data_IF_633510665442
#
_entry.id   IF_633510665442
#
_cell.length_a   1.000
_cell.length_b   1.000
_cell.length_c   1.000
_cell.angle_alpha   90.00
_cell.angle_beta   90.00
_cell.angle_gamma   90.00
#
_symmetry.space_group_name_H-M   'P 1'
#
loop_
_entity.id
_entity.type
_entity.pdbx_description
1 polymer ?
#
# COMPACT_ATOMS: atom_id res chain seq x y z
N UNK A 1 27.55 -53.88 -22.47
CA UNK A 1 28.70 -52.16 -23.01
C UNK A 1 27.82 -51.63 -23.24
N UNK A 2 28.29 -50.46 -22.71
CA UNK A 2 27.54 -49.23 -22.78
C UNK A 2 26.63 -48.59 -21.73
N UNK A 3 27.05 -48.36 -20.68
CA UNK A 3 26.27 -47.06 -19.70
C UNK A 3 26.39 -45.76 -20.19
N UNK A 4 26.29 -44.57 -20.36
CA UNK A 4 26.56 -43.27 -20.61
C UNK A 4 25.76 -42.56 -19.72
N UNK A 5 27.35 -42.30 -18.80
CA UNK A 5 27.37 -41.02 -18.22
C UNK A 5 27.22 -39.57 -18.78
N UNK A 6 26.26 -39.44 -18.98
CA UNK A 6 25.98 -37.61 -19.42
C UNK A 6 25.82 -36.73 -18.23
N UNK A 7 26.95 -36.62 -17.65
CA UNK A 7 27.12 -35.00 -16.43
C UNK A 7 27.03 -34.09 -17.24
N UNK A 8 26.22 -33.33 -17.42
CA UNK A 8 26.24 -31.64 -17.63
C UNK A 8 26.82 -30.99 -16.49
N UNK A 9 27.99 -30.23 -16.83
CA UNK A 9 28.90 -29.58 -16.27
C UNK A 9 27.82 -28.03 -16.14
N UNK A 10 28.09 -27.71 -15.24
CA UNK A 10 27.30 -26.47 -15.03
C UNK A 10 28.60 -25.46 -14.97
N UNK A 11 28.30 -24.23 -15.75
CA UNK A 11 29.11 -23.20 -15.92
C UNK A 11 29.56 -22.53 -14.67
N UNK A 12 30.75 -22.23 -14.34
CA UNK A 12 31.00 -21.77 -13.06
C UNK A 12 30.52 -20.22 -12.70
N UNK A 13 30.33 -19.42 -14.00
CA UNK A 13 29.84 -18.28 -13.98
C UNK A 13 27.92 -18.48 -13.94
N UNK A 14 27.03 -19.75 -13.88
CA UNK A 14 26.11 -19.57 -13.63
C UNK A 14 25.61 -19.56 -11.64
N UNK A 15 27.04 -20.48 -11.36
CA UNK A 15 27.37 -20.61 -9.76
C UNK A 15 27.80 -19.15 -9.36
N UNK A 16 27.95 -18.68 -10.13
CA UNK A 16 28.88 -17.47 -9.61
C UNK A 16 27.89 -16.31 -9.57
N UNK A 17 27.03 -16.51 -10.85
CA UNK A 17 25.82 -15.46 -10.53
C UNK A 17 24.37 -15.82 -9.61
N UNK A 18 24.44 -16.89 -9.32
CA UNK A 18 23.69 -17.37 -7.86
C UNK A 18 23.94 -17.04 -6.57
N UNK A 19 25.35 -17.43 -6.52
CA UNK A 19 25.94 -17.15 -5.33
C UNK A 19 25.78 -14.98 -4.94
N UNK A 20 26.21 -14.45 -5.79
CA UNK A 20 25.98 -12.89 -5.95
C UNK A 20 24.41 -12.62 -5.73
N UNK A 21 23.33 -13.22 -6.55
CA UNK A 21 22.19 -12.73 -6.22
C UNK A 21 21.62 -13.30 -4.66
N UNK A 22 22.49 -13.98 -3.81
CA UNK A 22 21.69 -14.56 -2.68
C UNK A 22 22.74 -14.14 -1.41
N UNK A 23 24.25 -13.46 -1.61
CA UNK A 23 24.61 -12.44 -0.93
C UNK A 23 23.72 -11.40 -0.47
N UNK A 24 23.30 -11.04 -1.75
CA UNK A 24 22.33 -10.11 -1.23
C UNK A 24 21.29 -9.69 -0.41
N UNK A 25 20.87 -10.65 -0.41
CA UNK A 25 19.08 -11.43 0.93
C UNK A 25 19.73 -11.80 2.19
N UNK A 26 21.14 -11.57 2.33
CA UNK A 26 21.51 -11.46 4.17
C UNK A 26 21.31 -12.96 4.73
N UNK A 27 21.84 -13.70 3.46
CA UNK A 27 22.12 -15.10 4.48
C UNK A 27 23.01 -15.41 4.21
N UNK A 28 23.71 -16.87 5.08
CA UNK A 28 24.78 -17.18 5.30
C UNK A 28 25.35 -17.74 3.81
N UNK A 29 26.52 -17.56 3.52
CA UNK A 29 26.75 -19.12 2.21
C UNK A 29 26.39 -20.43 2.05
N UNK A 30 26.72 -20.71 3.66
CA UNK A 30 26.39 -22.15 3.91
C UNK A 30 25.03 -22.28 3.90
N UNK A 31 23.61 -21.81 4.31
CA UNK A 31 22.74 -22.21 4.10
C UNK A 31 22.13 -22.26 2.92
N UNK A 32 22.82 -21.34 1.31
CA UNK A 32 22.42 -21.21 0.45
C UNK A 32 23.49 -22.50 -0.78
N UNK A 33 24.72 -22.84 -0.32
CA UNK A 33 25.01 -24.23 -0.50
C UNK A 33 24.35 -25.11 -0.58
N UNK A 34 23.59 -25.14 0.50
CA UNK A 34 22.75 -26.38 1.25
C UNK A 34 21.23 -26.73 0.52
N UNK A 35 20.60 -25.28 -0.24
CA UNK A 35 19.73 -25.43 -0.85
C UNK A 35 19.88 -25.79 -2.05
N UNK A 36 21.31 -24.75 -1.92
CA UNK A 36 21.14 -25.42 -4.14
C UNK A 36 21.85 -27.00 -4.24
N UNK A 37 22.67 -27.51 -3.12
CA UNK A 37 22.31 -28.72 -3.15
C UNK A 37 20.98 -29.62 -3.52
N UNK A 38 20.31 -29.36 -2.63
CA UNK A 38 18.54 -29.63 -2.46
C UNK A 38 18.31 -29.95 -3.68
N UNK A 39 18.30 -28.54 -4.31
CA UNK A 39 17.58 -28.55 -6.07
C UNK A 39 18.59 -29.48 -6.97
N UNK A 40 19.79 -29.29 -6.96
CA UNK A 40 20.35 -30.10 -7.77
C UNK A 40 20.02 -31.88 -7.58
N UNK A 41 19.90 -32.21 -6.31
CA UNK A 41 19.17 -33.03 -6.06
C UNK A 41 18.37 -33.67 -6.17
N UNK A 42 16.99 -32.42 -6.51
CA UNK A 42 15.55 -33.24 -6.95
C UNK A 42 15.48 -32.54 -8.76
N UNK A 43 16.76 -32.18 -9.26
CA UNK A 43 16.91 -31.73 -10.56
C UNK A 43 15.87 -30.32 -10.62
N UNK A 44 15.35 -30.08 -9.96
CA UNK A 44 14.58 -28.24 -10.22
C UNK A 44 15.18 -27.47 -10.14
N UNK A 45 16.35 -27.18 -9.98
CA UNK A 45 17.67 -26.06 -10.00
C UNK A 45 16.96 -25.40 -11.53
N UNK A 46 16.84 -25.96 -12.68
CA UNK A 46 16.77 -24.95 -14.03
C UNK A 46 15.28 -24.43 -13.94
N UNK A 47 14.39 -25.06 -13.04
CA UNK A 47 13.21 -24.68 -13.21
C UNK A 47 12.92 -23.65 -12.41
N UNK A 48 13.73 -23.42 -11.06
CA UNK A 48 13.76 -22.18 -10.26
C UNK A 48 14.73 -20.78 -10.52
N UNK A 49 16.35 -21.25 -10.78
CA UNK A 49 17.05 -20.03 -12.07
C UNK A 49 15.57 -19.92 -12.78
N UNK A 50 15.12 -20.22 -13.85
CA UNK A 50 14.21 -19.62 -14.69
C UNK A 50 13.26 -19.06 -14.26
N UNK A 51 12.57 -19.12 -13.19
CA UNK A 51 11.48 -18.46 -12.61
C UNK A 51 12.30 -17.29 -11.58
N UNK A 52 13.26 -17.60 -11.20
CA UNK A 52 13.84 -16.18 -10.67
C UNK A 52 14.44 -15.36 -11.39
N UNK A 53 14.67 -15.69 -12.55
CA UNK A 53 15.30 -14.90 -13.97
C UNK A 53 13.44 -14.16 -14.41
N UNK A 54 12.88 -14.75 -14.58
CA UNK A 54 11.58 -14.18 -14.75
C UNK A 54 11.03 -12.92 -14.05
N UNK A 55 11.28 -13.49 -12.91
CA UNK A 55 11.11 -12.32 -11.39
C UNK A 55 12.05 -11.04 -11.51
N UNK A 56 13.25 -10.93 -11.56
CA UNK A 56 14.28 -10.41 -12.27
C UNK A 56 14.07 -9.24 -12.84
N UNK A 57 13.99 -9.69 -14.26
CA UNK A 57 13.39 -9.26 -15.49
C UNK A 57 12.10 -8.21 -15.49
N UNK A 58 11.15 -9.06 -14.55
CA UNK A 58 9.59 -7.96 -14.16
C UNK A 58 9.98 -7.21 -13.32
N UNK A 59 10.81 -7.10 -12.43
CA UNK A 59 11.16 -6.27 -11.25
C UNK A 59 11.84 -4.89 -12.36
N UNK A 60 13.44 -5.48 -12.67
CA UNK A 60 13.68 -4.01 -13.72
C UNK A 60 12.81 -3.62 -14.56
N UNK A 61 11.85 -4.42 -15.32
CA UNK A 61 10.94 -3.49 -15.84
C UNK A 61 9.97 -2.49 -15.52
N UNK A 62 9.52 -2.94 -14.41
CA UNK A 62 8.53 -2.36 -13.43
C UNK A 62 9.22 -1.16 -13.06
N UNK A 63 10.89 -1.15 -12.43
CA UNK A 63 11.73 0.04 -12.41
C UNK A 63 12.20 0.95 -13.61
N UNK A 64 12.64 0.29 -14.86
CA UNK A 64 12.87 1.48 -15.74
C UNK A 64 10.73 2.09 -16.37
N UNK A 65 9.81 1.41 -15.86
CA UNK A 65 8.88 1.75 -16.63
C UNK A 65 8.40 3.20 -15.01
N UNK A 66 8.69 2.96 -14.20
CA UNK A 66 8.69 4.07 -12.71
C UNK A 66 9.37 5.47 -13.20
N UNK A 67 10.80 4.91 -13.83
CA UNK A 67 12.07 5.75 -14.02
C UNK A 67 11.25 6.82 -15.62
N UNK A 68 10.71 5.93 -16.31
CA UNK A 68 10.04 6.28 -18.23
C UNK A 68 8.85 7.34 -17.63
N UNK A 69 7.62 7.35 -16.53
CA UNK A 69 6.72 7.65 -15.99
C UNK A 69 7.14 9.33 -15.37
N UNK A 70 8.31 8.93 -14.22
CA UNK A 70 8.69 10.13 -13.80
C UNK A 70 9.55 11.37 -14.58
N UNK A 71 10.05 10.59 -15.47
CA UNK A 71 10.47 11.40 -16.78
C UNK A 71 9.41 12.19 -17.50
N UNK A 72 8.34 11.61 -17.88
CA UNK A 72 7.24 12.17 -18.37
C UNK A 72 6.38 12.98 -17.51
N UNK A 73 6.27 12.76 -16.50
CA UNK A 73 5.45 13.87 -15.18
C UNK A 73 6.37 15.02 -15.13
N UNK A 74 7.71 15.21 -15.33
CA UNK A 74 8.56 16.06 -15.28
C UNK A 74 8.48 17.14 -16.81
N UNK A 75 8.35 16.37 -17.54
CA UNK A 75 8.21 17.21 -19.32
C UNK A 75 6.96 17.70 -19.22
N UNK A 76 6.08 17.32 -18.61
CA UNK A 76 4.46 18.08 -18.48
C UNK A 76 4.45 19.29 -17.60
N UNK A 77 5.12 19.61 -16.41
CA UNK A 77 5.58 19.92 -15.46
C UNK A 77 6.17 21.26 -16.10
N UNK A 78 7.09 21.36 -17.15
CA UNK A 78 8.06 22.27 -17.65
C UNK A 78 7.02 23.51 -17.98
N UNK A 79 7.27 24.85 -17.40
CA UNK A 79 6.43 25.94 -18.05
C UNK A 79 6.83 25.90 -20.04
N UNK A 80 5.93 26.14 -20.38
CA UNK A 80 6.04 26.91 -21.78
C UNK A 80 6.55 27.86 -21.67
N UNK A 81 8.41 28.70 -22.46
CA UNK A 81 8.37 29.88 -22.67
C UNK A 81 7.98 30.62 -23.81
N UNK A 82 7.27 31.41 -23.23
CA UNK A 82 6.45 32.40 -24.26
C UNK A 82 5.38 33.27 -23.58
N UNK A 83 5.26 34.17 -22.65
CA UNK A 83 4.62 35.74 -23.23
C UNK A 83 5.47 36.72 -22.08
N UNK A 84 6.08 37.63 -22.89
CA UNK A 84 6.76 38.71 -22.16
C UNK A 84 5.28 39.88 -21.91
N UNK A 85 5.40 40.64 -21.21
CA UNK A 85 5.05 41.94 -21.48
C UNK A 85 4.15 42.58 -21.88
N UNK A 86 3.14 43.21 -20.69
CA UNK A 86 2.86 44.40 -21.44
C UNK A 86 1.48 44.90 -19.85
N UNK A 87 2.02 45.99 -19.23
CA UNK A 87 1.25 46.20 -18.53
C UNK A 87 0.68 47.90 -19.23
N UNK A 88 -0.70 48.18 -18.28
CA UNK A 88 -0.80 50.09 -18.73
C UNK A 88 -1.88 50.30 -17.19
N UNK A 89 -1.62 51.02 -16.25
CA UNK A 89 -1.74 52.58 -15.58
C UNK A 89 -3.53 52.21 -15.21
N UNK A 90 -3.26 52.71 -14.02
CA UNK A 90 -4.51 53.23 -12.64
C UNK A 90 -5.50 54.49 -13.72
N UNK A 91 -6.35 54.43 -12.95
CA UNK A 91 -7.51 55.50 -13.09
C UNK A 91 -8.33 55.70 -11.76
N UNK A 92 -8.84 56.43 -11.45
CA UNK A 92 -9.59 56.57 -10.06
C UNK A 92 -11.18 57.02 -9.71
N UNK A 93 -11.46 56.28 -9.15
CA UNK A 93 -13.31 56.83 -9.15
C UNK A 93 -13.62 57.89 -9.13
N UNK A 94 -15.28 58.64 -9.25
CA UNK A 94 -16.01 58.60 -7.80
C UNK A 94 -17.24 58.28 -7.76
N UNK A 95 -18.60 58.50 -6.91
CA UNK A 95 -19.39 57.95 -6.46
C UNK A 95 -20.52 58.21 -6.74
N UNK A 96 -21.32 57.44 -5.74
CA UNK A 96 -23.43 57.52 -5.82
C UNK A 96 -24.11 56.32 -5.45
N UNK A 97 -24.54 55.99 -3.97
CA UNK A 97 -25.57 56.52 -3.26
C UNK A 97 -26.93 55.37 -3.47
N UNK A 98 -27.17 55.30 -1.91
CA UNK A 98 -28.62 55.18 -1.44
C UNK A 98 -29.05 53.53 -2.36
N UNK A 99 -29.56 52.72 -1.33
CA UNK A 99 -30.60 51.99 -1.71
C UNK A 99 -31.12 50.85 -0.29
N UNK A 100 -31.53 51.57 0.60
CA UNK A 100 -32.34 50.68 1.61
C UNK A 100 -33.03 49.72 1.19
N UNK A 101 -33.06 48.33 1.94
CA UNK A 101 -33.76 47.29 1.82
C UNK A 101 -33.67 45.85 2.70
N UNK A 102 -34.45 45.98 3.92
CA UNK A 102 -34.45 44.87 5.10
C UNK A 102 -34.61 43.80 4.39
N UNK A 103 -34.29 42.81 5.59
CA UNK A 103 -34.67 41.38 5.39
C UNK A 103 -33.93 40.43 5.69
N UNK A 104 -33.75 40.33 6.82
CA UNK A 104 -33.26 39.63 7.35
C UNK A 104 -34.00 37.92 7.45
N UNK A 105 -33.29 36.63 6.76
CA UNK A 105 -33.17 35.72 7.18
C UNK A 105 -32.84 35.06 8.99
N UNK A 106 -32.60 35.09 9.57
CA UNK A 106 -31.97 34.26 10.41
C UNK A 106 -31.32 33.46 10.23
N UNK A 107 -30.01 33.04 10.45
CA UNK A 107 -28.84 32.65 10.08
C UNK A 107 -29.19 31.09 10.61
N UNK A 108 -29.64 29.98 10.10
CA UNK A 108 -29.08 28.79 10.23
C UNK A 108 -28.21 28.33 9.60
N UNK A 109 -26.67 29.12 10.09
CA UNK A 109 -25.62 28.40 9.41
C UNK A 109 -24.57 27.31 10.58
N UNK A 110 -25.26 26.00 11.05
CA UNK A 110 -24.47 25.75 11.26
C UNK A 110 -23.68 24.91 10.16
N UNK A 111 -22.67 25.24 9.62
CA UNK A 111 -21.97 25.01 8.84
C UNK A 111 -20.70 23.80 10.01
N UNK A 112 -20.27 23.04 10.63
CA UNK A 112 -20.10 22.38 11.31
C UNK A 112 -18.41 22.56 11.01
N UNK A 113 -17.70 23.71 11.62
CA UNK A 113 -16.49 23.38 10.99
C UNK A 113 -15.29 22.71 11.41
N UNK A 114 -14.90 21.83 10.37
CA UNK A 114 -14.00 21.25 10.82
C UNK A 114 -12.70 21.93 11.27
N UNK A 115 -12.64 20.78 12.45
CA UNK A 115 -11.22 20.91 13.39
C UNK A 115 -10.48 19.75 13.37
N UNK A 116 -9.23 19.35 12.89
CA UNK A 116 -7.99 18.20 13.33
C UNK A 116 -8.03 17.93 14.44
N UNK A 117 -8.16 18.86 15.35
CA UNK A 117 -8.43 18.42 16.83
C UNK A 117 -9.25 17.47 17.60
N UNK A 118 -10.39 17.63 16.67
CA UNK A 118 -11.82 16.53 16.51
C UNK A 118 -11.55 15.31 16.37
N UNK A 119 -10.41 15.30 15.05
CA UNK A 119 -10.40 13.93 14.24
C UNK A 119 -9.33 13.46 14.75
N UNK A 120 -8.37 13.87 15.24
CA UNK A 120 -6.72 13.52 15.27
C UNK A 120 -6.86 13.26 17.09
N UNK A 121 -7.12 12.65 17.68
CA UNK A 121 -7.11 12.24 19.30
C UNK A 121 -5.25 12.04 19.30
N UNK A 122 -4.57 11.39 18.59
CA UNK A 122 -3.44 10.98 18.90
C UNK A 122 -2.83 12.40 18.92
N UNK A 123 -1.34 13.07 19.77
CA UNK A 123 -1.35 14.29 19.64
C UNK A 123 -0.22 14.44 18.92
N UNK A 124 0.58 13.54 18.38
CA UNK A 124 1.86 13.89 17.27
C UNK A 124 1.41 13.58 15.75
N UNK A 125 0.22 12.93 15.54
CA UNK A 125 -0.60 12.95 13.99
C UNK A 125 -1.15 14.55 13.82
N UNK A 126 -2.05 14.93 15.43
CA UNK A 126 -2.43 16.48 15.17
C UNK A 126 -1.34 17.05 15.27
N UNK A 127 0.01 17.44 15.59
CA UNK A 127 1.16 18.10 15.63
C UNK A 127 1.16 18.09 13.93
N UNK A 128 1.49 16.97 13.64
CA UNK A 128 2.04 16.54 12.36
C UNK A 128 1.02 17.13 11.50
N UNK A 129 -0.81 17.25 11.50
CA UNK A 129 -1.39 17.61 10.24
C UNK A 129 -0.92 18.90 10.45
N UNK A 130 -1.70 19.59 11.78
CA UNK A 130 -1.69 21.20 11.72
C UNK A 130 -0.60 21.94 11.59
N UNK A 131 0.42 21.09 11.93
CA UNK A 131 2.03 21.94 11.32
C UNK A 131 2.40 21.82 9.73
N UNK A 132 1.78 20.72 9.05
CA UNK A 132 1.91 20.73 7.71
C UNK A 132 0.62 21.33 6.88
N UNK A 133 -0.11 21.36 7.42
CA UNK A 133 -1.59 21.46 6.50
C UNK A 133 -2.65 22.65 7.00
N UNK A 134 -2.43 22.87 8.51
CA UNK A 134 -3.29 23.70 9.60
C UNK A 134 -4.49 23.13 9.48
N UNK A 135 -5.13 23.47 11.14
CA UNK A 135 -6.10 23.07 11.99
C UNK A 135 -7.45 22.72 11.02
N UNK A 136 -7.86 23.52 10.36
CA UNK A 136 -8.82 23.96 9.43
C UNK A 136 -9.20 23.04 8.55
N UNK A 137 -7.69 22.01 7.91
CA UNK A 137 -7.89 21.74 6.54
C UNK A 137 -8.20 20.27 6.41
N UNK A 138 -9.48 19.79 6.31
CA UNK A 138 -10.00 18.31 6.37
C UNK A 138 -9.49 16.66 5.54
N UNK A 139 -8.36 17.93 4.39
CA UNK A 139 -8.54 16.71 3.21
C UNK A 139 -7.05 17.47 2.45
N UNK A 140 -6.08 16.83 1.95
CA UNK A 140 -4.86 17.13 1.19
C UNK A 140 -4.60 16.08 0.19
N UNK A 141 -4.06 16.90 -0.69
CA UNK A 141 -3.18 15.51 -1.76
C UNK A 141 -2.24 14.94 -1.20
N UNK A 142 -1.98 13.85 -1.80
CA UNK A 142 -1.29 12.61 -1.35
C UNK A 142 0.41 13.07 -1.63
N UNK A 143 0.35 13.49 -2.33
CA UNK A 143 1.46 13.99 -2.82
C UNK A 143 2.35 15.50 -1.60
N UNK A 144 1.38 16.15 -1.49
CA UNK A 144 1.39 17.15 -0.17
C UNK A 144 1.57 16.57 0.77
N UNK A 145 1.09 15.28 1.07
CA UNK A 145 1.24 14.36 2.44
C UNK A 145 2.64 14.22 2.73
N UNK A 146 2.99 12.84 1.21
CA UNK A 146 4.10 12.44 1.80
C UNK A 146 5.18 13.03 1.72
N UNK A 147 4.90 14.55 1.18
CA UNK A 147 6.41 15.31 0.88
C UNK A 147 6.68 16.17 2.48
N UNK A 148 5.42 15.90 3.25
CA UNK A 148 5.29 16.52 4.41
C UNK A 148 6.30 15.62 5.33
N UNK A 149 5.75 14.66 4.97
CA UNK A 149 6.66 13.09 5.78
C UNK A 149 7.91 12.87 6.35
N UNK A 150 8.85 13.01 5.65
CA UNK A 150 9.79 13.36 6.21
C UNK A 150 10.68 14.62 6.77
N UNK A 151 9.99 15.96 6.53
CA UNK A 151 10.61 16.88 7.41
C UNK A 151 10.30 16.79 8.96
N UNK A 152 8.95 16.08 9.29
CA UNK A 152 8.32 15.87 10.35
C UNK A 152 9.12 14.54 10.64
N UNK A 153 9.12 12.98 10.17
CA UNK A 153 9.96 11.85 10.66
C UNK A 153 11.51 12.40 10.74
N UNK A 154 11.76 13.54 10.24
CA UNK A 154 13.42 13.34 10.38
C UNK A 154 14.24 12.69 9.70
N UNK A 155 13.85 11.53 8.69
CA UNK A 155 14.43 10.97 7.47
C UNK A 155 13.25 11.16 5.95
N UNK A 156 14.23 10.64 5.06
CA UNK A 156 13.65 10.19 3.65
C UNK A 156 13.03 9.15 4.01
N UNK A 157 11.66 9.10 3.26
CA UNK A 157 10.80 7.76 3.03
C UNK A 157 11.35 6.89 2.22
N UNK A 158 11.38 5.87 2.49
CA UNK A 158 11.97 4.24 1.49
C UNK A 158 10.58 4.56 -0.11
N UNK A 159 11.00 3.84 -0.91
CA UNK A 159 10.14 4.09 -1.95
C UNK A 159 9.00 2.86 -1.54
N UNK A 160 9.40 1.58 -1.01
CA UNK A 160 8.43 0.78 -0.31
C UNK A 160 7.66 1.50 0.30
N UNK A 161 7.88 2.29 1.64
CA UNK A 161 7.37 3.14 2.49
C UNK A 161 6.07 4.05 1.65
N UNK A 162 6.40 4.83 0.71
CA UNK A 162 5.71 5.72 -0.22
C UNK A 162 4.57 4.87 -0.99
N UNK A 163 4.92 3.54 -1.60
CA UNK A 163 3.65 3.04 -2.16
C UNK A 163 3.00 2.08 -1.37
N UNK A 164 3.48 1.73 0.05
CA UNK A 164 2.41 1.12 0.93
C UNK A 164 1.70 2.15 1.70
N UNK A 165 2.08 3.46 1.87
CA UNK A 165 0.88 4.63 2.10
C UNK A 165 -0.02 4.81 0.90
N UNK A 166 0.41 4.59 0.02
CA UNK A 166 -0.56 5.13 -1.13
C UNK A 166 -1.17 3.80 -0.91
N UNK A 167 -1.15 2.86 -0.94
CA UNK A 167 -1.97 1.42 -0.64
C UNK A 167 -2.89 1.65 0.32
N UNK A 168 -2.70 2.23 1.72
CA UNK A 168 -3.52 2.05 2.58
C UNK A 168 -4.07 3.49 2.58
N UNK A 169 -3.40 4.85 2.43
CA UNK A 169 -3.99 5.79 2.71
C UNK A 169 -5.00 6.18 1.00
N UNK A 170 -4.60 6.00 0.07
CA UNK A 170 -4.80 6.13 -0.99
C UNK A 170 -5.43 5.05 -2.32
N UNK A 171 -5.90 3.98 -1.37
CA UNK A 171 -6.11 2.51 -2.28
C UNK A 171 -7.06 2.83 -3.78
N UNK A 172 -8.01 3.62 -3.72
CA UNK A 172 -8.97 3.86 -4.23
C UNK A 172 -8.08 5.02 -5.76
N UNK A 173 -6.90 5.06 -5.38
CA UNK A 173 -6.03 6.57 -6.58
C UNK A 173 -6.89 7.57 -6.70
N UNK A 174 -7.51 8.36 -5.29
CA UNK A 174 -8.34 9.90 -5.36
C UNK A 174 -7.41 10.87 -5.44
N UNK A 175 -5.82 10.65 -5.10
CA UNK A 175 -4.72 11.66 -4.69
C UNK A 175 -5.16 12.39 -3.70
N UNK A 176 -5.92 11.63 -2.46
CA UNK A 176 -6.07 12.55 -1.90
C UNK A 176 -6.12 11.98 -0.15
N UNK A 177 -5.81 12.00 0.65
CA UNK A 177 -5.74 11.87 2.11
C UNK A 177 -6.20 12.83 3.11
N UNK A 178 -7.08 12.51 3.53
CA UNK A 178 -7.84 13.03 4.78
C UNK A 178 -7.12 12.80 6.14
N UNK A 179 -7.50 13.62 7.17
CA UNK A 179 -6.93 13.66 8.97
C UNK A 179 -7.87 12.69 9.18
N UNK A 180 -9.20 11.93 8.50
CA UNK A 180 -9.78 10.44 8.79
C UNK A 180 -9.06 9.38 8.88
N UNK A 181 -8.35 9.56 7.66
CA UNK A 181 -7.63 8.36 6.99
C UNK A 181 -6.07 8.47 7.31
N UNK A 182 -5.54 9.65 8.02
CA UNK A 182 -4.46 9.69 8.79
C UNK A 182 -4.74 9.20 10.68
N UNK A 183 -5.77 9.42 11.39
CA UNK A 183 -6.37 8.79 12.29
C UNK A 183 -6.36 7.03 12.44
N UNK A 184 -7.14 6.84 11.49
CA UNK A 184 -7.26 5.04 11.31
C UNK A 184 -6.14 4.70 11.09
N UNK A 185 -4.63 5.12 10.59
CA UNK A 185 -3.45 4.49 10.14
C UNK A 185 -3.02 4.89 11.51
N UNK A 186 -2.99 5.52 12.46
CA UNK A 186 -1.93 6.08 13.81
C UNK A 186 -3.24 4.91 14.55
N UNK A 187 -4.30 5.09 14.80
CA UNK A 187 -5.10 4.42 15.28
C UNK A 187 -4.68 2.84 15.02
N UNK A 188 -4.38 2.32 13.83
CA UNK A 188 -4.26 1.14 13.47
C UNK A 188 -3.17 0.29 13.84
N UNK A 189 -2.17 0.99 13.47
CA UNK A 189 -0.24 0.86 13.65
C UNK A 189 0.38 1.61 14.60
N UNK A 190 -0.43 1.88 15.78
CA UNK A 190 0.08 2.65 16.94
C UNK A 190 0.66 4.04 16.98
N UNK A 191 0.63 4.51 18.24
CA UNK A 191 0.71 5.75 18.43
C UNK A 191 1.88 6.73 17.38
N UNK A 192 1.60 8.03 17.30
CA UNK A 192 2.40 8.76 16.49
C UNK A 192 2.94 8.33 14.88
N UNK A 193 3.28 9.32 14.10
CA UNK A 193 3.16 9.00 12.80
C UNK A 193 4.90 8.22 11.93
N UNK A 194 5.62 8.10 12.56
CA UNK A 194 6.72 7.91 12.14
C UNK A 194 6.69 6.11 12.47
N UNK A 195 6.05 5.77 13.80
CA UNK A 195 5.42 4.47 14.52
C UNK A 195 4.51 3.73 13.24
N UNK A 196 3.77 4.61 12.96
CA UNK A 196 2.29 4.12 12.46
C UNK A 196 2.97 3.57 11.09
N UNK A 197 3.92 4.59 10.13
CA UNK A 197 4.15 4.71 8.75
C UNK A 197 5.45 3.41 8.60
N UNK A 198 6.14 2.81 9.85
CA UNK A 198 6.92 1.86 9.81
C UNK A 198 6.47 0.77 10.25
N UNK A 199 5.20 0.72 10.97
CA UNK A 199 4.52 -0.81 11.15
C UNK A 199 3.77 -1.13 9.82
N UNK A 200 2.86 -0.17 8.94
CA UNK A 200 2.46 0.07 8.21
C UNK A 200 3.49 -1.04 7.01
N UNK A 201 4.53 -0.41 6.87
CA UNK A 201 5.48 -0.58 6.06
C UNK A 201 6.19 -2.00 5.98
N UNK A 202 5.97 -2.57 7.46
CA UNK A 202 6.70 -3.98 7.94
C UNK A 202 5.29 -4.92 7.67
N UNK A 203 4.08 -4.14 7.84
CA UNK A 203 2.93 -5.68 7.67
C UNK A 203 2.68 -5.93 6.35
N UNK A 204 2.67 -4.62 5.34
CA UNK A 204 2.80 -4.91 4.30
C UNK A 204 4.16 -5.19 3.32
N UNK A 205 5.13 -5.16 3.36
CA UNK A 205 6.20 -6.22 3.41
C UNK A 205 6.11 -7.49 3.18
N UNK A 206 4.93 -8.02 3.89
CA UNK A 206 5.11 -9.65 3.54
C UNK A 206 3.86 -10.29 2.94
N UNK A 207 4.14 -11.27 2.35
CA UNK A 207 3.72 -11.93 1.39
C UNK A 207 2.16 -12.68 0.78
N UNK A 208 1.93 -12.67 2.65
CA UNK A 208 0.86 -12.95 3.53
C UNK A 208 -0.36 -11.91 3.09
N UNK A 209 0.44 -10.71 3.38
CA UNK A 209 -0.48 -9.38 3.32
C UNK A 209 -1.24 -8.79 1.68
N UNK A 210 -1.98 -8.76 1.43
CA UNK A 210 -3.12 -8.35 0.59
C UNK A 210 -3.51 -6.97 0.31
N UNK A 211 -3.34 -6.60 1.44
CA UNK A 211 -3.85 -5.07 1.36
C UNK A 211 -5.67 -5.17 1.36
N UNK A 212 -5.73 -4.24 0.26
CA UNK A 212 -7.75 -4.09 0.12
C UNK A 212 -8.35 -4.98 -0.78
N UNK A 213 -8.14 -6.31 -0.54
CA UNK A 213 -8.95 -7.01 -1.20
C UNK A 213 -10.84 -7.83 -0.64
N UNK A 214 -11.58 -7.98 -1.13
CA UNK A 214 -12.78 -8.42 -0.79
C UNK A 214 -12.65 -9.92 -0.02
N UNK A 215 -14.13 -10.16 0.76
CA UNK A 215 -14.01 -11.71 1.36
C UNK A 215 -13.65 -12.37 -0.39
N UNK A 216 -14.80 -12.20 -1.27
CA UNK A 216 -14.84 -13.04 -2.12
C UNK A 216 -13.72 -13.37 -3.03
N UNK A 217 -12.75 -12.14 -3.46
CA UNK A 217 -11.86 -12.19 -3.68
C UNK A 217 -10.73 -13.21 -3.55
N UNK A 218 -10.73 -12.97 -1.92
CA UNK A 218 -9.81 -13.81 -1.16
C UNK A 218 -10.16 -15.06 -1.29
N UNK A 219 -11.47 -15.58 -1.26
CA UNK A 219 -11.96 -17.08 -0.85
C UNK A 219 -12.00 -17.66 -2.27
N UNK A 220 -12.58 -16.24 -3.63
CA UNK A 220 -11.75 -17.46 -4.58
C UNK A 220 -10.15 -17.45 -5.06
N UNK A 221 -9.38 -16.75 -4.60
CA UNK A 221 -7.63 -17.21 -4.43
C UNK A 221 -7.61 -18.11 -3.89
N UNK A 222 -8.20 -18.65 -2.63
CA UNK A 222 -8.21 -20.11 -1.57
C UNK A 222 -9.05 -21.35 -2.15
N UNK A 223 -10.08 -20.96 -3.23
CA UNK A 223 -10.37 -22.12 -3.34
C UNK A 223 -10.20 -23.16 -3.90
N UNK A 224 -9.01 -22.90 -4.63
CA UNK A 224 -8.33 -23.90 -5.06
C UNK A 224 -6.57 -24.09 -4.11
N UNK A 225 -6.27 -23.65 -3.33
CA UNK A 225 -5.33 -24.00 -2.52
C UNK A 225 -5.72 -24.73 -1.17
N UNK A 226 -4.43 -25.29 -0.93
CA UNK A 226 -4.13 -26.28 -0.29
C UNK A 226 -4.34 -26.21 1.37
N UNK A 227 -4.33 -26.94 2.24
CA UNK A 227 -4.88 -26.66 3.53
C UNK A 227 -3.80 -26.18 4.43
N UNK A 228 -4.49 -24.99 4.71
CA UNK A 228 -3.46 -24.25 5.84
C UNK A 228 -2.70 -22.75 4.82
N UNK A 229 -3.32 -22.91 3.63
CA UNK A 229 -3.55 -21.53 2.72
C UNK A 229 -3.99 -20.64 3.37
N UNK A 230 -3.53 -19.01 3.27
CA UNK A 230 -3.92 -18.48 3.86
C UNK A 230 -3.62 -16.97 3.92
N UNK A 231 -4.50 -15.72 3.82
CA UNK A 231 -4.33 -13.96 3.51
C UNK A 231 -4.82 -13.31 4.69
N UNK A 232 -3.83 -12.38 4.68
CA UNK A 232 -4.52 -11.05 5.57
C UNK A 232 -4.80 -10.19 4.93
N UNK A 233 -5.78 -9.16 4.89
CA UNK A 233 -6.43 -8.22 3.98
C UNK A 233 -7.03 -6.85 5.30
N UNK A 234 -7.10 -5.96 5.05
CA UNK A 234 -8.23 -5.01 5.62
C UNK A 234 -9.58 -5.57 5.71
N UNK A 235 -10.11 -5.09 6.91
CA UNK A 235 -11.20 -5.03 7.05
C UNK A 235 -12.40 -4.07 6.42
N UNK A 236 -13.56 -4.36 5.18
CA UNK A 236 -14.33 -3.34 4.56
C UNK A 236 -15.04 -3.29 5.64
N UNK A 237 -15.78 -4.41 7.10
CA UNK A 237 -17.15 -3.56 7.87
C UNK A 237 -16.36 -3.07 9.09
N UNK A 238 -14.93 -3.07 9.08
CA UNK A 238 -14.96 -2.30 10.32
C UNK A 238 -13.20 -1.34 10.32
N UNK A 239 -12.95 -0.27 10.17
CA UNK A 239 -11.79 0.50 10.22
C UNK A 239 -11.16 0.26 11.08
N UNK A 240 -9.52 0.04 10.97
CA UNK A 240 -9.05 -0.30 11.88
C UNK A 240 -8.76 -1.75 12.53
N UNK A 241 -9.48 -2.95 11.52
CA UNK A 241 -9.43 -4.13 12.00
C UNK A 241 -8.79 -4.80 10.50
N UNK A 242 -8.70 -6.00 10.95
CA UNK A 242 -7.79 -6.81 9.61
C UNK A 242 -8.64 -8.40 9.35
N UNK A 243 -8.86 -8.58 8.27
CA UNK A 243 -9.48 -9.92 8.13
C UNK A 243 -8.29 -11.11 8.03
N UNK A 244 -8.15 -12.08 8.63
CA UNK A 244 -7.14 -13.57 7.97
C UNK A 244 -8.69 -14.03 7.95
N UNK A 245 -8.31 -14.54 6.16
CA UNK A 245 -8.72 -15.50 5.09
C UNK A 245 -8.38 -16.56 5.00
N UNK A 246 -8.68 -17.52 5.40
CA UNK A 246 -7.51 -19.36 5.07
C UNK A 246 -8.63 -20.19 5.26
N UNK A 247 -7.94 -21.04 4.59
CA UNK A 247 -8.48 -22.60 4.11
C UNK A 247 -7.72 -23.77 5.17
N UNK A 248 -8.65 -24.50 6.31
CA UNK A 248 -8.52 -25.09 7.34
C UNK A 248 -8.46 -26.30 6.88
N UNK A 249 -8.77 -27.11 5.64
CA UNK A 249 -8.63 -28.15 5.51
C UNK A 249 -8.98 -28.52 3.50
N UNK A 250 -8.21 -29.67 3.20
CA UNK A 250 -8.05 -29.58 1.67
C UNK A 250 -9.60 -30.04 1.57
N UNK A 251 -9.92 -29.71 0.07
CA UNK A 251 -11.37 -29.49 -0.19
C UNK A 251 -12.29 -29.19 1.09
N UNK A 252 -11.81 -28.73 2.01
CA UNK A 252 -13.07 -28.00 2.59
C UNK A 252 -13.42 -26.42 2.37
N UNK A 253 -14.20 -25.78 3.61
CA UNK A 253 -14.12 -23.87 2.72
C UNK A 253 -13.67 -23.22 3.26
N UNK A 254 -13.79 -22.20 2.39
CA UNK A 254 -12.58 -21.03 2.95
C UNK A 254 -13.28 -20.50 4.22
N UNK A 255 -12.56 -19.67 4.79
CA UNK A 255 -13.14 -19.27 6.33
C UNK A 255 -12.65 -18.29 6.46
N UNK A 256 -12.98 -17.51 7.68
CA UNK A 256 -12.45 -16.14 7.96
C UNK A 256 -12.73 -15.67 8.96
N UNK A 257 -11.50 -14.85 9.81
CA UNK A 257 -11.30 -14.66 11.20
C UNK A 257 -10.71 -12.68 11.01
N UNK A 258 -11.62 -12.20 11.96
CA UNK A 258 -11.52 -10.96 12.83
C UNK A 258 -10.21 -10.58 13.32
N UNK A 259 -9.13 -9.84 13.40
CA UNK A 259 -8.69 -9.45 13.90
C UNK A 259 -8.76 -7.75 14.44
N UNK A 260 -8.29 -7.23 15.35
CA UNK A 260 -8.93 -6.15 16.10
C UNK A 260 -7.76 -5.75 16.15
N UNK A 261 -7.70 -4.00 16.01
CA UNK A 261 -6.54 -3.23 15.99
C UNK A 261 -6.98 -2.12 17.13
N UNK A 262 -6.22 -1.93 18.43
CA UNK A 262 -6.51 -0.80 19.10
C UNK A 262 -4.50 -0.40 19.34
N UNK A 263 -4.65 0.63 19.80
CA UNK A 263 -3.56 1.38 19.74
C UNK A 263 -3.19 0.84 21.98
N UNK A 264 -4.19 0.49 22.18
CA UNK A 264 -3.58 0.21 23.67
C UNK A 264 -3.21 -1.24 24.02
N UNK A 265 -3.83 -2.47 23.29
CA UNK A 265 -3.74 -3.79 22.70
C UNK A 265 -2.78 -4.84 21.90
N UNK A 266 -2.76 -3.96 20.69
CA UNK A 266 -1.78 -4.10 19.36
C UNK A 266 -3.17 -4.86 19.05
N UNK A 267 -2.82 -5.80 17.87
CA UNK A 267 -3.71 -6.63 17.07
C UNK A 267 -3.89 -8.06 18.24
N UNK A 268 -5.52 -7.92 18.43
CA UNK A 268 -6.10 -9.66 19.03
C UNK A 268 -6.91 -10.05 18.21
N UNK A 269 -6.74 -11.68 18.35
CA UNK A 269 -7.48 -12.34 18.05
C UNK A 269 -7.57 -13.63 18.88
N UNK A 270 -8.92 -13.77 19.06
CA UNK A 270 -9.39 -14.92 19.49
C UNK A 270 -9.00 -14.46 21.33
N UNK A 271 -9.29 -13.19 21.76
CA UNK A 271 -8.80 -12.89 22.82
C UNK A 271 -7.60 -12.77 23.62
N UNK A 272 -6.56 -13.51 22.33
CA UNK A 272 -5.05 -13.38 22.73
C UNK A 272 -4.12 -11.80 21.78
N UNK A 273 -3.61 -10.71 22.45
CA UNK A 273 -3.10 -9.26 21.79
C UNK A 273 -1.74 -9.72 21.67
N UNK A 274 -1.43 -9.53 20.39
CA UNK A 274 0.18 -9.44 19.82
C UNK A 274 0.35 -7.86 19.42
N UNK A 275 1.92 -7.69 19.46
CA UNK A 275 2.26 -6.88 18.99
C UNK A 275 2.64 -5.67 17.67
N UNK A 276 2.35 -7.09 17.18
CA UNK A 276 2.31 -7.06 15.32
C UNK A 276 1.56 -8.23 15.02
N UNK A 277 0.93 -8.31 13.25
CA UNK A 277 0.30 -9.02 13.21
C UNK A 277 1.32 -9.88 12.53
N UNK A 278 2.40 -9.89 12.45
CA UNK A 278 4.26 -10.88 12.12
C UNK A 278 3.54 -11.89 13.02
N UNK A 279 3.33 -11.37 14.40
CA UNK A 279 3.38 -12.19 15.71
C UNK A 279 2.47 -12.68 15.64
N UNK A 280 1.51 -12.25 15.66
CA UNK A 280 -0.13 -12.71 15.65
C UNK A 280 0.09 -13.93 14.25
N UNK A 281 0.52 -13.93 12.99
CA UNK A 281 0.60 -14.79 12.15
C UNK A 281 1.91 -15.95 12.91
N UNK A 282 2.86 -15.79 12.84
CA UNK A 282 3.82 -16.81 13.61
C UNK A 282 3.39 -17.34 14.87
N UNK A 283 2.79 -16.97 15.73
CA UNK A 283 1.64 -17.65 16.85
C UNK A 283 0.70 -18.70 16.21
N UNK A 284 0.14 -18.71 15.00
CA UNK A 284 -0.98 -19.08 14.31
C UNK A 284 -0.14 -20.38 13.62
N UNK A 285 0.94 -20.61 12.91
CA UNK A 285 1.50 -21.58 12.34
C UNK A 285 0.86 -22.66 12.32
N UNK A 286 0.29 -23.01 13.24
CA UNK A 286 -0.56 -24.96 13.51
C UNK A 286 -1.29 -24.88 12.07
N UNK A 287 -1.98 -23.59 11.92
CA UNK A 287 -3.29 -23.62 10.65
C UNK A 287 -2.47 -22.84 9.81
N UNK A 288 -1.78 -21.13 9.75
CA UNK A 288 -1.61 -20.42 8.92
C UNK A 288 -0.62 -20.78 8.58
N UNK A 289 -0.27 -21.73 7.97
CA UNK A 289 1.39 -22.68 6.58
C UNK A 289 1.80 -22.08 5.96
N UNK A 290 0.95 -21.48 4.86
CA UNK A 290 1.18 -21.37 3.52
C UNK A 290 0.58 -20.34 3.17
N UNK A 291 1.56 -19.04 2.71
CA UNK A 291 0.78 -17.76 2.48
C UNK A 291 0.35 -17.81 0.62
N UNK A 292 -0.76 -17.17 0.98
CA UNK A 292 -1.58 -16.94 -0.34
C UNK A 292 -0.57 -16.08 -1.40
N UNK A 293 0.09 -16.19 -2.65
CA UNK A 293 0.39 -15.25 -3.69
C UNK A 293 -0.08 -13.90 -3.63
N UNK A 294 0.28 -13.28 -3.31
CA UNK A 294 0.20 -11.83 -3.28
C UNK A 294 -0.52 -11.12 -4.62
N UNK A 295 -0.22 -12.01 -5.82
CA UNK A 295 -0.33 -11.51 -7.33
C UNK A 295 -1.00 -10.72 -8.15
N UNK A 296 -2.43 -10.87 -7.10
CA UNK A 296 -3.95 -10.26 -7.66
C UNK A 296 -3.55 -8.54 -6.62
N UNK A 297 -3.27 -8.43 -5.75
CA UNK A 297 -2.99 -7.15 -5.10
C UNK A 297 -1.86 -6.60 -6.11
N UNK A 298 -1.04 -7.30 -6.62
CA UNK A 298 0.42 -6.28 -7.27
C UNK A 298 -0.24 -6.28 -8.96
N UNK A 299 -1.65 -6.61 -9.35
CA UNK A 299 -2.07 -6.73 -10.54
C UNK A 299 -2.49 -4.92 -10.68
N UNK A 300 -2.35 -4.63 -11.90
CA UNK A 300 -2.08 -2.93 -12.16
C UNK A 300 -3.94 -2.81 -12.51
N UNK A 301 -4.23 -3.13 -12.70
CA UNK A 301 -5.89 -3.08 -12.70
C UNK A 301 -6.70 -3.70 -11.79
N UNK A 302 -6.01 -4.36 -10.79
CA UNK A 302 -6.87 -4.72 -9.51
C UNK A 302 -6.77 -3.04 -8.58
N UNK A 303 -7.79 -2.83 -8.06
CA UNK A 303 -8.14 -1.70 -7.37
C UNK A 303 -8.68 -1.65 -5.91
N UNK A 304 -9.06 -2.33 -5.25
CA UNK A 304 -9.53 -3.30 -4.27
C UNK A 304 -10.91 -2.81 -4.13
N UNK A 305 -10.94 -2.38 -2.99
CA UNK A 305 -12.50 -1.65 -2.70
C UNK A 305 -12.81 0.08 -3.64
N UNK A 306 -13.24 -0.07 -4.39
CA UNK A 306 -13.55 1.15 -5.22
C UNK A 306 -15.30 1.39 -4.98
N UNK A 307 -15.27 2.07 -3.91
CA UNK A 307 -17.28 2.60 -3.46
C UNK A 307 -17.59 3.15 -5.29
N UNK A 308 -19.02 3.17 -5.32
CA UNK A 308 -19.40 3.35 -6.77
C UNK A 308 -18.99 4.94 -7.28
N UNK A 309 -19.08 5.57 -5.99
CA UNK A 309 -18.80 6.94 -6.94
C UNK A 309 -17.30 7.26 -7.27
N UNK A 310 -16.50 6.19 -6.90
CA UNK A 310 -15.16 5.85 -7.36
C UNK A 310 -14.68 5.28 -8.63
N UNK A 311 -15.48 4.58 -8.72
CA UNK A 311 -15.42 3.29 -9.89
C UNK A 311 -16.10 4.56 -11.22
N UNK A 312 -17.33 5.07 -11.05
CA UNK A 312 -17.96 6.01 -11.63
C UNK A 312 -16.89 7.11 -12.12
N UNK A 313 -15.94 7.89 -11.04
CA UNK A 313 -15.40 8.43 -11.31
C UNK A 313 -14.11 8.21 -12.34
N UNK A 314 -13.26 6.40 -11.98
CA UNK A 314 -12.80 6.20 -12.70
C UNK A 314 -13.38 5.39 -14.48
N UNK A 315 -14.35 5.36 -14.66
CA UNK A 315 -14.98 5.29 -15.86
C UNK A 315 -15.13 6.25 -16.38
N UNK A 316 -15.30 7.67 -15.69
CA UNK A 316 -15.62 8.73 -16.02
C UNK A 316 -14.61 9.34 -17.33
N UNK A 317 -15.15 9.78 -18.60
CA UNK A 317 -14.62 9.93 -19.82
C UNK A 317 -13.90 8.15 -20.55
N UNK A 318 -14.51 7.06 -19.80
CA UNK A 318 -13.99 5.79 -20.55
C UNK A 318 -14.85 5.60 -21.76
N UNK A 319 -14.44 4.98 -22.73
CA UNK A 319 -15.33 4.18 -23.86
C UNK A 319 -16.14 3.41 -23.37
N UNK A 320 -17.99 3.59 -24.17
CA UNK A 320 -18.91 2.14 -23.38
C UNK A 320 -18.15 0.32 -23.77
N UNK A 321 -18.32 -0.21 -22.95
CA UNK A 321 -17.32 -1.13 -22.60
C UNK A 321 -16.57 -1.15 -22.20
N UNK A 322 -15.73 0.10 -21.13
CA UNK A 322 -14.47 -0.17 -20.50
C UNK A 322 -14.92 -0.67 -19.34
N UNK A 323 -13.88 -2.18 -18.66
CA UNK A 323 -14.01 -2.38 -17.52
C UNK A 323 -12.70 -2.41 -16.61
N UNK A 324 -13.15 -1.64 -15.26
CA UNK A 324 -12.05 -1.75 -14.41
C UNK A 324 -11.29 -3.22 -13.93
#
# INVERSE_FOLDING_TARGET
SGSGSGGRSLSAAAASAAAAAVVRMGRTAEAVAEEVAAWLADGSLAARLQDARARTAVDRANTALHEAADELAAAVAAPSPSAAAEGVAAAAAPPLAMGAGAGSPAGLSSSSSFDAATVLRDPDARAFWCGAFGAHTPITTFLSFVAALPRYIGRALTHAEQRHLAGALDHAGSGAVTAHKLADLVGTFGPGVARAVASLSRSMAHAWFHGFVSFDEAANLLQRAGAGTFLVRFSESAPCAFAIVYRLREGGPVEQCRVESSVARGFELGGKAYASLEALVDDNRGWLRVAATARVASCRYFHGFLSFDETRQRLGGKPPGALL
#
